data_IF_877598429135
#
_entry.id   IF_877598429135
#
_cell.length_a   1.000
_cell.length_b   1.000
_cell.length_c   1.000
_cell.angle_alpha   90.00
_cell.angle_beta   90.00
_cell.angle_gamma   90.00
#
_symmetry.space_group_name_H-M   'P 1'
#
loop_
_entity.id
_entity.type
_entity.pdbx_description
1 polymer ?
#
# COMPACT_ATOMS: atom_id res chain seq x y z
N UNK A 1 -3.83 -16.39 -6.30
CA UNK A 1 -4.89 -17.16 -6.97
C UNK A 1 -5.49 -15.66 -7.65
N UNK A 2 -6.22 -14.57 -7.07
CA UNK A 2 -6.63 -13.58 -7.96
C UNK A 2 -5.44 -12.87 -8.98
N UNK A 3 -3.97 -12.56 -8.97
CA UNK A 3 -3.60 -12.69 -9.80
C UNK A 3 -3.53 -13.44 -11.47
N UNK A 4 -3.29 -15.08 -11.06
CA UNK A 4 -3.90 -16.03 -12.01
C UNK A 4 -5.09 -16.06 -12.44
N UNK A 5 -5.85 -15.45 -11.90
CA UNK A 5 -7.31 -15.13 -12.63
C UNK A 5 -7.03 -14.29 -13.66
N UNK A 6 -6.73 -12.82 -13.11
CA UNK A 6 -6.71 -11.88 -13.98
C UNK A 6 -5.88 -12.13 -15.31
N UNK A 7 -4.22 -12.86 -14.70
CA UNK A 7 -3.61 -13.19 -16.08
C UNK A 7 -4.11 -13.96 -17.07
N UNK A 8 -5.06 -14.66 -16.59
CA UNK A 8 -5.85 -15.78 -17.61
C UNK A 8 -6.55 -15.21 -18.93
N UNK A 9 -6.48 -13.99 -18.49
CA UNK A 9 -7.59 -13.07 -19.50
C UNK A 9 -6.77 -12.53 -20.56
N UNK A 10 -7.53 -12.19 -21.97
CA UNK A 10 -6.86 -11.54 -23.17
C UNK A 10 -6.67 -9.94 -23.03
N UNK A 11 -7.08 -9.95 -21.79
CA UNK A 11 -6.87 -8.22 -21.70
C UNK A 11 -6.25 -7.22 -20.56
N UNK A 12 -5.44 -5.99 -20.64
CA UNK A 12 -5.14 -5.72 -19.03
C UNK A 12 -5.84 -4.57 -18.27
N UNK A 13 -6.12 -4.59 -17.58
CA UNK A 13 -7.48 -3.55 -16.66
C UNK A 13 -6.12 -2.06 -16.65
N UNK A 14 -7.28 -1.00 -16.78
CA UNK A 14 -6.48 0.08 -16.87
C UNK A 14 -6.49 0.33 -15.08
N UNK A 15 -7.39 -0.16 -13.98
CA UNK A 15 -7.28 -0.09 -13.05
C UNK A 15 -8.21 -1.07 -11.96
N UNK A 16 -6.93 -1.40 -11.26
CA UNK A 16 -8.38 -2.30 -10.17
C UNK A 16 -8.52 -1.41 -8.58
N UNK A 17 -9.71 -0.98 -8.63
CA UNK A 17 -9.76 -0.18 -7.19
C UNK A 17 -10.32 -1.65 -6.07
N UNK A 18 -9.39 -1.85 -4.85
CA UNK A 18 -10.08 -2.46 -3.81
C UNK A 18 -10.99 -1.89 -2.67
N UNK A 19 -12.13 -2.16 -2.51
CA UNK A 19 -12.90 -2.05 -1.94
C UNK A 19 -12.67 -2.77 -0.44
N UNK A 20 -11.36 -3.04 0.02
CA UNK A 20 -11.37 -4.10 0.74
C UNK A 20 -9.96 -3.59 1.66
N UNK A 21 -9.52 -4.59 3.20
CA UNK A 21 -8.66 -3.83 4.15
C UNK A 21 -7.42 -4.44 3.41
N UNK A 22 -6.54 -4.05 3.95
CA UNK A 22 -4.59 -4.38 3.76
C UNK A 22 -4.26 -4.81 2.48
N UNK A 23 -4.99 -4.16 1.60
CA UNK A 23 -4.26 -4.70 -0.34
C UNK A 23 -3.52 -3.92 -0.87
N UNK A 24 -3.03 -2.73 -0.05
CA UNK A 24 -1.77 -1.59 -0.63
C UNK A 24 -0.15 -2.24 0.14
N UNK A 25 -0.62 -3.74 -0.16
CA UNK A 25 0.95 -4.71 0.22
C UNK A 25 1.80 -4.62 -0.69
N UNK A 26 2.82 -4.81 -0.43
CA UNK A 26 3.70 -5.09 -1.70
C UNK A 26 3.90 -6.38 -2.61
N UNK A 27 3.46 -6.85 -1.81
CA UNK A 27 3.45 -8.59 -2.52
C UNK A 27 2.22 -8.85 -3.36
N UNK A 28 1.62 -8.62 -2.86
CA UNK A 28 -0.06 -8.38 -3.44
C UNK A 28 -0.06 -7.41 -4.58
N UNK A 29 0.69 -6.30 -4.60
CA UNK A 29 1.15 -5.51 -5.96
C UNK A 29 1.86 -5.92 -6.86
N UNK A 30 3.09 -6.99 -6.43
CA UNK A 30 4.21 -7.68 -7.32
C UNK A 30 2.99 -8.53 -8.13
N UNK A 31 2.05 -9.07 -7.59
CA UNK A 31 1.50 -10.29 -8.37
C UNK A 31 0.82 -9.67 -9.80
N UNK A 32 0.09 -8.77 -8.99
CA UNK A 32 -0.79 -7.78 -10.03
C UNK A 32 -0.44 -7.29 -10.87
N UNK A 33 0.93 -6.78 -11.21
CA UNK A 33 1.46 -5.99 -11.80
C UNK A 33 1.77 -5.90 -13.47
N UNK A 34 1.55 -7.42 -13.74
CA UNK A 34 1.44 -7.85 -14.76
C UNK A 34 0.00 -7.38 -15.69
N UNK A 35 -1.37 -7.50 -15.01
CA UNK A 35 -2.69 -7.68 -15.22
C UNK A 35 -3.43 -6.04 -15.05
N UNK A 36 -2.82 -5.15 -14.55
CA UNK A 36 -3.53 -4.42 -14.06
C UNK A 36 -2.45 -2.86 -14.54
N UNK A 37 -2.85 -2.05 -15.21
CA UNK A 37 -2.03 -0.77 -14.90
C UNK A 37 -1.83 0.35 -13.75
N UNK A 38 -3.10 0.41 -12.61
CA UNK A 38 -3.33 1.02 -11.61
C UNK A 38 -3.93 0.20 -10.76
N UNK A 39 -3.24 0.60 -9.36
CA UNK A 39 -3.99 -0.32 -8.38
C UNK A 39 -4.70 1.19 -7.28
N UNK A 40 -5.53 1.56 -6.73
CA UNK A 40 -5.91 2.04 -5.91
C UNK A 40 -5.94 0.79 -4.36
N UNK A 41 -5.68 1.04 -3.57
CA UNK A 41 -5.75 0.10 -2.41
C UNK A 41 -5.52 0.87 -1.31
N UNK A 42 -6.06 0.63 0.25
CA UNK A 42 -5.03 1.23 1.54
C UNK A 42 -4.32 0.06 2.33
N UNK A 43 -3.37 0.54 2.81
CA UNK A 43 -2.78 -0.53 3.69
C UNK A 43 -3.06 -0.99 5.01
N UNK A 44 -4.12 -0.61 5.74
CA UNK A 44 -5.23 -0.95 6.47
C UNK A 44 -6.53 -1.18 6.61
N UNK A 45 -7.32 -1.08 7.41
CA UNK A 45 -8.69 -1.65 7.40
C UNK A 45 -9.40 -0.72 7.06
N UNK A 46 -10.21 -0.61 5.98
CA UNK A 46 -11.30 0.33 5.25
C UNK A 46 -12.69 0.22 5.87
N UNK A 47 -12.94 1.19 6.66
CA UNK A 47 -14.36 1.69 7.36
C UNK A 47 -15.29 1.06 6.23
N UNK A 48 -16.42 0.60 6.92
CA UNK A 48 -17.64 -0.12 6.73
C UNK A 48 -18.11 0.78 5.80
N UNK A 49 -18.63 2.13 6.08
CA UNK A 49 -18.77 2.95 5.04
C UNK A 49 -18.17 2.98 3.07
N UNK A 50 -16.80 2.20 3.23
CA UNK A 50 -16.16 2.02 1.87
C UNK A 50 -16.11 3.26 1.24
N UNK A 51 -16.13 3.20 -0.08
CA UNK A 51 -15.59 4.58 -0.73
C UNK A 51 -17.10 5.21 -0.79
N UNK A 52 -16.81 6.84 -1.15
CA UNK A 52 -18.20 7.75 -1.48
C UNK A 52 -18.26 7.57 -3.28
N UNK A 53 -18.64 6.35 -3.69
CA UNK A 53 -18.98 5.83 -4.82
C UNK A 53 -20.02 6.84 -5.55
N UNK A 54 -20.54 7.54 -5.20
CA UNK A 54 -21.67 8.82 -5.87
C UNK A 54 -20.59 10.13 -6.25
N UNK A 55 -19.31 9.83 -5.65
CA UNK A 55 -18.18 11.29 -6.36
C UNK A 55 -17.34 10.38 -6.89
N UNK A 56 -16.81 9.47 -6.75
CA UNK A 56 -15.58 8.84 -7.52
C UNK A 56 -15.99 8.12 -9.33
N UNK A 57 -17.19 7.64 -8.87
CA UNK A 57 -17.67 6.77 -10.45
C UNK A 57 -17.46 7.85 -11.45
N UNK A 58 -18.01 9.24 -11.35
CA UNK A 58 -17.65 10.88 -12.11
C UNK A 58 -16.08 10.72 -12.42
N UNK A 59 -14.96 10.30 -12.11
CA UNK A 59 -13.74 10.56 -11.73
C UNK A 59 -13.18 8.73 -12.53
N UNK A 60 -13.90 7.68 -12.25
CA UNK A 60 -13.08 6.74 -13.13
C UNK A 60 -13.82 6.55 -14.11
N UNK A 61 -14.65 7.00 -14.31
CA UNK A 61 -15.46 7.09 -16.11
C UNK A 61 -15.29 8.50 -16.27
N UNK A 62 -14.71 9.16 -17.28
CA UNK A 62 -14.99 10.18 -17.66
C UNK A 62 -16.16 10.10 -18.83
N UNK A 63 -16.61 11.31 -19.50
CA UNK A 63 -17.69 11.47 -20.51
C UNK A 63 -17.39 10.42 -22.01
N UNK A 64 -16.23 10.85 -21.80
CA UNK A 64 -16.15 9.57 -23.19
C UNK A 64 -14.78 8.14 -23.22
N UNK A 65 -14.95 7.73 -21.74
CA UNK A 65 -14.96 6.31 -21.22
C UNK A 65 -13.33 6.33 -21.54
N UNK A 66 -12.29 7.28 -22.23
CA UNK A 66 -10.92 7.52 -22.32
C UNK A 66 -10.13 7.60 -21.16
N UNK A 67 -10.59 8.00 -20.20
CA UNK A 67 -9.59 8.54 -18.71
C UNK A 67 -9.79 8.43 -18.09
N UNK A 68 -9.25 8.35 -16.77
CA UNK A 68 -9.72 8.20 -15.41
C UNK A 68 -8.74 9.29 -14.55
N UNK A 69 -9.57 9.81 -13.15
CA UNK A 69 -8.68 11.09 -12.61
C UNK A 69 -8.79 9.83 -11.59
N UNK A 70 -7.55 8.99 -11.26
CA UNK A 70 -7.27 8.54 -9.81
C UNK A 70 -7.25 8.87 -9.10
N UNK A 71 -6.22 9.76 -8.92
CA UNK A 71 -5.75 10.83 -7.82
C UNK A 71 -7.28 11.61 -7.62
N UNK A 72 -8.07 11.94 -7.96
CA UNK A 72 -9.55 12.73 -7.45
C UNK A 72 -10.18 11.55 -7.06
N UNK A 73 -9.63 10.18 -7.72
CA UNK A 73 -10.50 9.32 -6.85
C UNK A 73 -9.81 9.12 -5.21
N UNK A 74 -8.47 8.76 -5.18
CA UNK A 74 -8.18 8.75 -4.29
C UNK A 74 -8.18 10.10 -3.04
N UNK A 75 -8.27 11.33 -3.91
CA UNK A 75 -8.78 12.54 -2.90
C UNK A 75 -10.23 12.68 -2.05
N UNK A 76 -11.00 12.11 -3.28
CA UNK A 76 -12.32 12.03 -2.13
C UNK A 76 -12.75 11.01 -1.59
N UNK A 77 -11.49 9.93 -1.78
CA UNK A 77 -12.08 8.42 -0.27
C UNK A 77 -11.14 9.41 0.94
N UNK A 78 -10.00 9.81 0.50
CA UNK A 78 -9.60 10.59 1.94
C UNK A 78 -10.33 11.84 2.44
N UNK A 79 -10.77 12.70 1.89
CA UNK A 79 -11.83 13.99 2.08
C UNK A 79 -12.94 13.06 2.77
N UNK A 80 -13.67 12.25 2.38
CA UNK A 80 -14.73 11.84 3.38
C UNK A 80 -14.21 11.41 4.45
N UNK A 81 -13.02 10.44 4.50
CA UNK A 81 -12.87 9.82 6.27
C UNK A 81 -12.23 11.14 6.78
N UNK A 82 -11.51 12.05 6.17
CA UNK A 82 -10.96 13.49 6.87
C UNK A 82 -11.55 14.23 7.52
N UNK A 83 -12.31 15.35 6.26
CA UNK A 83 -13.38 16.21 6.71
C UNK A 83 -14.69 16.10 6.64
N UNK A 84 -15.25 14.87 6.10
CA UNK A 84 -16.80 14.93 5.90
C UNK A 84 -17.54 13.54 7.22
N UNK A 85 -16.37 12.94 7.51
CA UNK A 85 -16.66 11.80 8.53
C UNK A 85 -16.70 12.70 9.79
N UNK A 86 -17.86 12.75 10.30
CA UNK A 86 -18.20 12.87 12.18
C UNK A 86 -17.36 12.04 12.89
N UNK A 87 -16.47 12.45 13.12
CA UNK A 87 -15.94 11.53 14.62
C UNK A 87 -16.83 10.60 15.88
N UNK A 88 -17.08 9.57 15.62
CA UNK A 88 -18.27 9.66 16.87
C UNK A 88 -17.73 7.89 17.14
N UNK A 89 -18.69 7.92 18.19
CA UNK A 89 -18.18 6.00 18.65
C UNK A 89 -18.54 4.64 17.17
N UNK A 90 -19.12 4.95 16.85
CA UNK A 90 -19.80 4.86 15.23
C UNK A 90 -18.85 5.19 14.39
N UNK A 91 -18.43 5.94 14.15
CA UNK A 91 -17.38 6.53 13.27
C UNK A 91 -16.49 7.08 13.57
N UNK A 92 -15.25 5.99 13.07
CA UNK A 92 -13.94 6.57 13.14
C UNK A 92 -13.46 7.65 12.06
N UNK A 93 -12.42 8.57 12.03
CA UNK A 93 -12.14 9.30 11.07
C UNK A 93 -10.59 8.54 10.94
N UNK A 94 -10.83 7.73 10.07
CA UNK A 94 -9.70 6.23 9.33
C UNK A 94 -10.14 6.02 8.05
N UNK A 95 -8.90 7.02 7.40
CA UNK A 95 -9.10 6.43 5.85
C UNK A 95 -7.98 7.15 5.13
N UNK A 96 -7.24 5.72 4.54
CA UNK A 96 -6.07 5.49 4.03
C UNK A 96 -6.33 4.90 2.48
N UNK A 97 -5.26 5.31 1.97
CA UNK A 97 -5.51 5.11 0.37
C UNK A 97 -4.02 5.61 -0.51
N UNK A 98 -3.63 4.17 -1.33
CA UNK A 98 -2.23 4.73 -2.42
C UNK A 98 -3.07 4.45 -3.62
N UNK A 99 -2.29 5.40 -4.67
CA UNK A 99 -2.58 4.97 -5.89
C UNK A 99 -1.10 4.31 -6.23
N UNK A 100 -1.13 3.11 -6.82
CA UNK A 100 -0.03 2.45 -7.31
C UNK A 100 -0.02 2.20 -9.37
N UNK A 101 1.00 2.76 -9.54
CA UNK A 101 1.37 2.11 -10.44
C UNK A 101 2.41 1.05 -11.65
N UNK A 102 1.45 0.32 -11.70
CA UNK A 102 2.20 -1.03 -11.64
C UNK A 102 3.36 -1.12 -12.66
N UNK A 103 3.25 -0.28 -13.82
CA UNK A 103 4.27 -0.47 -14.38
C UNK A 103 5.64 -0.19 -13.59
N UNK A 104 5.94 0.40 -12.98
CA UNK A 104 6.89 1.06 -11.74
C UNK A 104 7.53 0.30 -10.79
N UNK A 105 6.67 -1.24 -10.73
CA UNK A 105 7.14 -2.24 -9.50
C UNK A 105 8.13 -3.16 -9.77
N UNK A 106 8.58 -3.43 -10.78
CA UNK A 106 9.46 -3.95 -11.53
C UNK A 106 10.78 -3.21 -10.40
N UNK A 107 11.36 -2.52 -11.45
CA UNK A 107 11.81 -1.02 -10.82
C UNK A 107 12.30 -1.21 -9.38
N UNK A 108 11.16 -1.48 -8.73
CA UNK A 108 11.33 -1.12 -7.32
C UNK A 108 11.61 -2.57 -7.13
N UNK A 109 11.22 -2.98 -7.42
CA UNK A 109 11.62 -4.95 -7.16
C UNK A 109 13.18 -4.87 -7.09
N UNK A 110 13.74 -4.25 -8.39
CA UNK A 110 15.42 -4.20 -8.24
C UNK A 110 16.30 -3.55 -7.79
N UNK A 111 15.34 -2.21 -6.80
CA UNK A 111 16.82 -1.46 -6.32
C UNK A 111 16.63 -2.55 -4.91
N UNK A 112 15.35 -2.51 -4.53
CA UNK A 112 15.19 -3.71 -3.43
C UNK A 112 15.86 -4.80 -3.49
N UNK A 113 15.98 -5.71 -4.45
CA UNK A 113 17.07 -6.66 -4.61
C UNK A 113 18.46 -6.42 -4.16
N UNK A 114 19.18 -4.97 -4.78
CA UNK A 114 20.06 -4.83 -4.47
C UNK A 114 20.44 -4.61 -3.00
N UNK A 115 19.52 -3.78 -2.53
CA UNK A 115 19.18 -3.51 -0.91
C UNK A 115 19.31 -5.02 -0.15
N UNK A 116 18.79 -6.14 -0.70
CA UNK A 116 18.48 -6.66 0.53
C UNK A 116 20.22 -7.80 0.26
N UNK A 117 20.68 -7.53 -0.79
CA UNK A 117 22.38 -7.55 -0.71
C UNK A 117 23.72 -7.41 -0.27
N UNK A 118 22.47 -5.82 0.29
CA UNK A 118 23.74 -5.53 1.53
C UNK A 118 23.32 -5.71 2.82
N UNK A 119 25.22 -5.71 3.39
CA UNK A 119 24.05 -5.95 5.43
C UNK A 119 23.05 -5.45 5.87
N UNK A 120 22.38 -5.46 6.50
CA UNK A 120 21.37 -5.04 7.11
C UNK A 120 21.99 -4.04 8.17
N UNK A 121 21.49 -3.28 8.41
CA UNK A 121 21.74 -2.71 10.17
C UNK A 121 20.72 -3.04 10.52
N UNK A 122 21.60 -2.66 11.96
CA UNK A 122 20.73 -2.89 13.54
C UNK A 122 19.86 -1.98 13.74
N UNK A 123 18.17 -2.63 13.90
CA UNK A 123 16.89 -1.96 14.18
C UNK A 123 16.15 -2.67 15.30
N UNK A 124 15.11 -2.34 16.13
CA UNK A 124 14.46 -2.96 16.40
C UNK A 124 12.97 -2.82 15.54
N UNK A 125 12.22 -3.69 15.03
CA UNK A 125 11.22 -3.89 14.65
C UNK A 125 10.23 -3.20 15.20
N UNK A 126 10.08 -3.37 16.73
CA UNK A 126 9.08 -2.92 16.95
C UNK A 126 9.01 -0.96 17.42
N UNK A 127 9.57 -1.00 16.74
CA UNK A 127 9.77 1.06 16.69
C UNK A 127 9.37 1.09 15.13
N UNK A 128 8.94 0.12 14.64
CA UNK A 128 8.49 0.77 13.03
C UNK A 128 6.43 1.20 13.25
N UNK A 129 6.07 1.76 12.28
CA UNK A 129 5.00 2.18 11.90
C UNK A 129 4.37 0.30 11.33
N UNK A 130 3.23 0.11 12.12
CA UNK A 130 2.62 -1.00 11.77
C UNK A 130 0.96 -0.19 11.46
N UNK A 131 -0.27 -0.92 10.83
CA UNK A 131 -1.04 -0.45 10.38
C UNK A 131 -2.54 -1.33 10.89
N UNK A 132 -1.89 -2.42 11.66
CA UNK A 132 -2.74 -3.38 12.17
C UNK A 132 -2.29 -3.16 13.73
N UNK A 133 -3.45 -3.60 14.17
CA UNK A 133 -3.52 -4.24 15.77
C UNK A 133 -3.11 -5.33 16.29
N UNK A 134 -2.59 -6.19 15.65
CA UNK A 134 -2.03 -7.15 15.94
C UNK A 134 -0.68 -7.56 17.00
N UNK A 135 -0.65 -8.55 17.28
CA UNK A 135 0.47 -8.61 18.33
C UNK A 135 1.27 -10.93 17.51
N UNK A 136 2.00 -10.94 17.28
CA UNK A 136 2.74 -10.12 16.46
C UNK A 136 2.60 -9.27 15.78
N UNK A 137 3.08 -8.35 14.98
CA UNK A 137 2.57 -7.37 13.61
C UNK A 137 2.92 -8.38 12.63
N UNK A 138 2.26 -7.74 11.42
CA UNK A 138 2.64 -8.81 9.80
C UNK A 138 2.67 -7.53 9.30
N UNK A 139 2.15 -6.52 9.46
CA UNK A 139 2.03 -5.19 7.85
C UNK A 139 2.95 -4.07 8.49
N UNK A 140 4.29 -3.90 7.91
CA UNK A 140 4.98 -2.61 8.60
C UNK A 140 4.94 -1.82 7.31
N UNK A 141 5.17 -0.28 7.40
CA UNK A 141 5.51 0.75 7.01
C UNK A 141 7.00 0.48 5.91
N UNK A 142 6.70 0.30 4.49
CA UNK A 142 7.18 0.05 3.78
C UNK A 142 8.78 0.67 3.54
N UNK A 143 8.30 2.45 3.44
CA UNK A 143 9.41 2.94 3.58
C UNK A 143 10.00 3.30 4.78
N UNK A 144 10.06 2.85 5.91
CA UNK A 144 10.32 3.47 7.17
C UNK A 144 10.93 1.99 7.28
N UNK A 145 10.66 0.78 7.20
CA UNK A 145 11.87 -0.20 6.81
C UNK A 145 12.67 -0.36 6.07
N UNK A 146 13.13 0.34 5.05
CA UNK A 146 14.06 0.28 3.86
C UNK A 146 14.97 1.56 4.63
N UNK A 147 14.40 2.44 5.27
CA UNK A 147 15.16 3.47 5.66
C UNK A 147 16.12 3.09 6.73
N UNK A 148 15.57 2.21 7.61
CA UNK A 148 16.56 1.23 8.92
C UNK A 148 17.15 0.65 8.52
N UNK A 149 16.59 -0.51 7.60
CA UNK A 149 17.54 -1.58 7.53
C UNK A 149 18.59 -1.26 6.51
N UNK A 150 18.55 -0.35 5.81
CA UNK A 150 19.63 0.33 4.83
C UNK A 150 20.70 1.89 5.19
N UNK A 151 21.84 1.31 5.20
CA UNK A 151 22.87 2.08 5.53
C UNK A 151 23.31 3.16 4.12
N UNK A 152 23.67 2.40 3.10
CA UNK A 152 23.87 2.92 1.84
C UNK A 152 23.05 3.92 1.20
N UNK A 153 23.54 5.05 0.94
CA UNK A 153 22.48 6.38 1.05
C UNK A 153 22.66 6.44 -0.34
N UNK A 154 23.39 6.24 -1.02
CA UNK A 154 22.95 6.07 -2.85
C UNK A 154 21.69 5.05 -3.04
N UNK A 155 22.10 3.67 -2.55
CA UNK A 155 20.55 2.66 -2.60
C UNK A 155 19.54 3.67 -1.62
N UNK A 156 19.64 4.32 -1.05
CA UNK A 156 18.22 4.82 -0.32
C UNK A 156 17.92 5.81 -1.18
N UNK A 157 18.60 6.87 -2.44
CA UNK A 157 17.92 7.77 -2.70
C UNK A 157 17.21 7.35 -4.18
N UNK A 158 18.21 6.13 -4.66
CA UNK A 158 17.32 5.27 -5.75
C UNK A 158 15.99 5.01 -5.40
N UNK A 159 16.16 4.12 -4.12
CA UNK A 159 14.30 3.47 -3.66
C UNK A 159 13.76 4.77 -3.90
N UNK A 160 13.96 5.87 -2.76
CA UNK A 160 12.98 6.89 -3.08
C UNK A 160 12.71 6.94 -4.59
N UNK A 161 13.24 7.25 -5.51
CA UNK A 161 12.84 8.02 -6.43
C UNK A 161 12.20 6.54 -7.51
N UNK A 162 12.59 5.37 -6.82
CA UNK A 162 11.59 4.21 -7.52
C UNK A 162 10.47 4.38 -6.88
N UNK A 163 10.41 4.53 -5.40
CA UNK A 163 9.35 4.61 -4.76
C UNK A 163 7.82 5.00 -4.63
N UNK A 164 8.45 6.39 -5.12
CA UNK A 164 7.92 7.94 -5.75
C UNK A 164 7.13 7.49 -6.85
N UNK A 165 8.19 6.57 -7.82
CA UNK A 165 7.62 6.84 -9.58
C UNK A 165 6.36 5.60 -9.48
N UNK A 166 6.49 4.77 -8.53
CA UNK A 166 5.80 3.39 -8.31
C UNK A 166 4.09 4.12 -7.20
N UNK A 167 4.60 5.05 -6.89
CA UNK A 167 3.78 5.21 -5.71
C UNK A 167 3.35 6.78 -5.67
N UNK A 168 2.99 7.75 -6.39
CA UNK A 168 3.00 9.05 -6.07
C UNK A 168 2.95 9.70 -4.90
N UNK A 169 3.43 10.85 -4.43
CA UNK A 169 3.29 11.12 -3.34
C UNK A 169 1.59 11.78 -2.94
N UNK A 170 1.53 12.28 -4.09
CA UNK A 170 -0.03 13.25 -3.93
C UNK A 170 -1.06 12.07 -3.72
N UNK A 171 -0.70 11.06 -4.06
CA UNK A 171 -2.42 10.04 -3.83
C UNK A 171 -2.12 9.00 -3.11
N UNK A 172 -0.98 9.24 -1.83
CA UNK A 172 -0.62 8.88 -0.74
C UNK A 172 -1.31 9.10 0.26
N UNK A 173 -2.45 9.21 0.50
CA UNK A 173 -2.93 9.96 1.70
C UNK A 173 -3.89 9.48 2.97
N UNK A 174 -3.60 9.86 3.94
CA UNK A 174 -4.06 9.31 5.32
C UNK A 174 -4.31 10.30 6.34
N UNK A 175 -5.49 9.85 7.28
CA UNK A 175 -5.98 11.00 8.48
C UNK A 175 -4.79 10.83 9.46
N UNK A 176 -5.03 11.23 10.47
CA UNK A 176 -4.15 11.80 11.81
C UNK A 176 -3.91 10.42 11.94
N UNK A 177 -4.74 9.13 12.29
CA UNK A 177 -4.72 8.43 12.61
C UNK A 177 -5.15 6.74 12.12
N UNK A 178 -5.02 6.11 12.34
CA UNK A 178 -5.93 4.59 11.51
C UNK A 178 -6.98 3.90 12.60
N UNK A 179 -8.05 3.40 12.55
CA UNK A 179 -8.78 2.44 13.67
C UNK A 179 -8.62 1.04 13.13
N UNK A 180 -8.18 -0.08 14.50
CA UNK A 180 -7.85 -1.67 14.25
C UNK A 180 -8.70 -2.10 14.99
N UNK A 181 -9.77 -2.90 14.20
CA UNK A 181 -10.87 -3.97 14.54
C UNK A 181 -10.23 -4.73 15.72
N UNK A 182 -9.00 -5.10 15.21
CA UNK A 182 -8.39 -6.37 15.67
C UNK A 182 -7.73 -5.60 17.94
N UNK A 183 -7.71 -4.30 17.40
CA UNK A 183 -7.54 -3.76 19.17
C UNK A 183 -8.40 -3.10 19.39
N UNK A 184 -9.28 -2.52 18.72
CA UNK A 184 -10.40 -1.76 19.06
C UNK A 184 -10.17 -0.49 19.53
N UNK A 185 -9.27 0.19 18.75
CA UNK A 185 -8.93 1.66 19.07
C UNK A 185 -8.41 2.48 17.85
N UNK A 186 -8.52 3.54 17.41
CA UNK A 186 -7.58 4.67 17.24
C UNK A 186 -6.28 4.52 17.28
N UNK A 187 -5.12 4.31 16.24
CA UNK A 187 -3.85 4.06 16.53
C UNK A 187 -2.88 5.36 15.91
N UNK A 188 -2.44 5.83 16.24
CA UNK A 188 -1.22 7.23 15.79
C UNK A 188 -0.89 6.30 14.64
N UNK A 189 -0.69 7.54 13.59
CA UNK A 189 0.28 7.21 12.14
C UNK A 189 1.04 8.08 12.42
N UNK A 190 2.48 7.37 12.76
CA UNK A 190 3.74 8.09 13.01
C UNK A 190 4.88 8.46 11.69
N UNK A 191 4.63 7.34 10.33
CA UNK A 191 5.42 7.52 9.57
C UNK A 191 4.39 6.63 8.44
N UNK A 192 4.73 7.39 7.72
CA UNK A 192 3.71 6.92 6.13
C UNK A 192 4.34 6.92 4.94
N UNK A 193 4.09 5.83 4.36
CA UNK A 193 5.00 5.41 2.98
C UNK A 193 3.69 5.11 2.31
N UNK A 194 2.36 4.76 2.69
CA UNK A 194 0.98 4.70 2.37
C UNK A 194 1.28 2.56 1.61
N UNK A 195 2.07 1.93 1.59
CA UNK A 195 2.40 1.00 1.65
C UNK A 195 3.35 0.04 2.60
N UNK A 196 2.67 -1.39 3.17
CA UNK A 196 3.01 -2.15 3.60
C UNK A 196 3.72 -3.07 3.01
N UNK A 197 4.61 -3.92 3.70
CA UNK A 197 5.50 -4.70 3.69
C UNK A 197 5.77 -5.60 4.54
N UNK A 198 5.51 -7.52 4.49
CA UNK A 198 5.58 -8.24 5.62
C UNK A 198 6.85 -8.40 6.31
N UNK A 199 7.98 -8.13 5.82
CA UNK A 199 9.11 -8.01 6.59
C UNK A 199 9.38 -6.79 7.14
N UNK A 200 9.73 -7.04 8.54
CA UNK A 200 10.31 -8.09 9.37
C UNK A 200 9.70 -9.05 10.42
N UNK A 201 8.25 -9.24 9.74
CA UNK A 201 7.79 -10.15 10.33
C UNK A 201 7.79 -11.51 10.55
N UNK A 202 7.91 -11.56 12.45
CA UNK A 202 8.35 -13.45 12.38
C UNK A 202 6.84 -14.18 12.52
N UNK A 203 5.62 -13.89 12.08
CA UNK A 203 4.78 -14.35 11.78
C UNK A 203 4.34 -14.92 10.27
N UNK A 204 4.09 -15.74 9.69
CA UNK A 204 3.80 -16.57 8.18
C UNK A 204 5.14 -16.57 7.68
N UNK A 205 6.02 -16.55 8.76
CA UNK A 205 7.62 -16.31 7.79
C UNK A 205 7.79 -17.52 6.46
N UNK A 206 7.42 -18.45 6.76
CA UNK A 206 7.53 -19.35 5.81
C UNK A 206 6.70 -19.26 4.30
N UNK A 207 5.42 -18.46 4.46
CA UNK A 207 4.44 -18.31 3.26
C UNK A 207 4.60 -16.51 3.28
N UNK A 208 5.53 -15.78 3.43
CA UNK A 208 6.18 -14.44 3.10
C UNK A 208 6.94 -14.83 2.30
N UNK A 209 8.01 -15.66 2.42
CA UNK A 209 9.19 -16.45 1.76
C UNK A 209 9.11 -17.25 0.30
N UNK A 210 7.91 -17.17 0.15
CA UNK A 210 6.72 -18.17 -0.48
C UNK A 210 6.74 -17.32 -1.49
N UNK A 211 6.22 -15.98 -1.65
CA UNK A 211 5.59 -14.73 -1.99
C UNK A 211 6.48 -14.65 -3.36
N UNK A 212 6.03 -14.37 -4.33
CA UNK A 212 6.94 -14.15 -5.73
C UNK A 212 7.82 -12.67 -5.13
N UNK A 213 7.15 -11.94 -4.15
CA UNK A 213 8.04 -10.46 -3.91
C UNK A 213 9.34 -11.01 -3.33
N UNK A 214 9.32 -11.57 -2.57
CA UNK A 214 10.12 -12.27 -1.73
C UNK A 214 11.43 -12.70 -2.70
N UNK A 215 11.07 -13.81 -3.19
CA UNK A 215 11.69 -14.79 -4.48
C UNK A 215 12.34 -13.58 -5.45
N UNK A 216 11.84 -12.52 -5.54
CA UNK A 216 12.42 -11.42 -6.61
C UNK A 216 13.32 -10.48 -5.92
N UNK A 217 13.00 -10.31 -4.65
CA UNK A 217 13.99 -9.41 -3.97
C UNK A 217 15.05 -9.96 -3.23
N UNK A 218 15.34 -11.47 -3.41
CA UNK A 218 15.88 -12.04 -2.13
C UNK A 218 16.91 -13.19 -3.27
N UNK A 219 16.66 -13.46 -3.87
CA UNK A 219 17.67 -14.47 -5.54
C UNK A 219 17.66 -13.96 -6.35
#
# INVERSE_FOLDING_TARGET
ELADALAALPYRFDFLLFDDCFMANIETLYDLRASVDHVIASPYEIMADGFPYDRIIPQMFTDEGRSHDLGAVCYEFWNLYQNDYASTIYRMQSGCITLAVMSEIDRLADVMRRINRTPAAEYDPNTLQTYEGLSPHLFYDMGQYVSVRCSDAALLDEFAECFDAAFPPESRLHTDGFYSAYNNRMNPITHYSGITISEPSTKFTEENRATNWYRATHE
#
